data_IF_110525059281
#
_entry.id   IF_110525059281
#
_cell.length_a   1.000
_cell.length_b   1.000
_cell.length_c   1.000
_cell.angle_alpha   90.00
_cell.angle_beta   90.00
_cell.angle_gamma   90.00
#
_symmetry.space_group_name_H-M   'P 1'
#
loop_
_entity.id
_entity.type
_entity.pdbx_description
1 polymer ?
#
# COMPACT_ATOMS: atom_id res chain seq x y z
N UNK A 1 4.16 -5.61 0.48
CA UNK A 1 4.27 -6.15 -0.62
C UNK A 1 5.57 -6.70 -1.42
N UNK A 2 5.76 -7.92 -1.92
CA UNK A 2 6.97 -8.32 -2.57
C UNK A 2 7.57 -7.07 -3.67
N UNK A 3 8.55 -6.31 -3.35
CA UNK A 3 9.13 -5.25 -4.37
C UNK A 3 9.08 -5.55 -5.69
N UNK A 4 9.44 -6.57 -6.18
CA UNK A 4 8.83 -7.02 -7.55
C UNK A 4 7.57 -6.87 -7.81
N UNK A 5 6.31 -7.05 -7.14
CA UNK A 5 5.02 -7.33 -7.62
C UNK A 5 4.61 -5.77 -7.32
N UNK A 6 5.26 -4.74 -6.84
CA UNK A 6 5.13 -3.31 -6.48
C UNK A 6 5.35 -2.36 -7.50
N UNK A 7 4.81 -2.48 -8.37
CA UNK A 7 4.44 -1.57 -9.57
C UNK A 7 3.12 -1.00 -9.98
N UNK A 8 2.73 0.29 -10.66
CA UNK A 8 1.68 0.33 -10.76
C UNK A 8 0.93 -0.08 -11.84
N UNK A 9 1.59 -1.08 -12.84
CA UNK A 9 0.46 -1.76 -13.76
C UNK A 9 0.26 -2.93 -13.33
N UNK A 10 1.34 -3.73 -12.44
CA UNK A 10 0.64 -5.16 -11.47
C UNK A 10 -0.32 -4.88 -10.47
N UNK A 11 -0.64 -3.80 -9.86
CA UNK A 11 -1.58 -3.38 -9.06
C UNK A 11 -2.94 -2.68 -9.89
N UNK A 12 -2.62 -2.59 -10.79
CA UNK A 12 -4.01 -2.13 -11.47
C UNK A 12 -4.76 -3.48 -11.97
N UNK A 13 -4.23 -4.18 -12.38
CA UNK A 13 -4.75 -5.40 -13.07
C UNK A 13 -5.88 -5.88 -12.69
N UNK A 14 -6.76 -6.44 -13.07
CA UNK A 14 -7.74 -7.73 -12.01
C UNK A 14 -7.76 -8.51 -11.61
N UNK A 15 -6.41 -9.04 -11.46
CA UNK A 15 -6.06 -10.23 -10.94
C UNK A 15 -5.33 -9.95 -9.62
N UNK A 16 -5.12 -8.72 -9.50
CA UNK A 16 -4.89 -7.79 -7.92
C UNK A 16 -5.35 -6.82 -7.17
N UNK A 17 -5.18 -5.38 -7.32
CA UNK A 17 -6.15 -4.60 -6.48
C UNK A 17 -7.12 -4.00 -7.36
N UNK A 18 -7.08 -4.12 -8.84
CA UNK A 18 -7.35 -3.65 -10.10
C UNK A 18 -9.39 -4.24 -9.83
N UNK A 19 -9.47 -5.26 -9.60
CA UNK A 19 -10.82 -5.76 -9.50
C UNK A 19 -11.87 -5.57 -8.41
N UNK A 20 -11.07 -4.50 -7.43
CA UNK A 20 -12.15 -4.16 -6.23
C UNK A 20 -12.44 -2.76 -7.12
N UNK A 21 -12.02 -2.24 -7.96
CA UNK A 21 -12.80 -0.49 -8.14
C UNK A 21 -11.56 0.08 -8.85
N UNK A 22 -12.12 0.93 -9.63
CA UNK A 22 -11.32 2.06 -10.04
C UNK A 22 -10.24 2.64 -9.55
N UNK A 23 -9.07 2.76 -9.72
CA UNK A 23 -7.51 3.16 -9.05
C UNK A 23 -7.52 4.56 -9.50
N UNK A 24 -7.68 5.57 -8.36
CA UNK A 24 -7.21 6.89 -8.52
C UNK A 24 -5.66 7.46 -8.90
N UNK A 25 -5.27 6.46 -7.37
CA UNK A 25 -3.62 7.08 -7.44
C UNK A 25 -2.97 5.85 -6.25
N UNK A 26 -1.76 5.54 -6.81
CA UNK A 26 -1.10 4.52 -6.46
C UNK A 26 0.57 5.23 -5.66
N UNK A 27 0.59 4.61 -4.72
CA UNK A 27 2.03 5.39 -3.94
C UNK A 27 2.86 4.40 -3.40
N UNK A 28 4.29 4.16 -3.93
CA UNK A 28 4.84 2.75 -3.95
C UNK A 28 5.90 3.68 -3.07
N UNK A 29 5.97 3.07 -1.61
CA UNK A 29 6.87 3.51 -0.59
C UNK A 29 8.14 2.12 -0.84
N UNK A 30 9.07 1.65 -1.18
CA UNK A 30 10.21 0.82 -0.99
C UNK A 30 10.47 0.60 0.75
N UNK A 31 10.93 0.06 1.17
CA UNK A 31 11.91 -0.62 2.41
C UNK A 31 13.01 -0.94 2.32
N UNK A 32 13.92 0.16 3.13
CA UNK A 32 15.16 -0.57 2.88
C UNK A 32 15.74 -1.78 2.71
N UNK A 33 16.56 -2.40 2.43
CA UNK A 33 17.31 -3.62 2.64
C UNK A 33 17.86 -3.89 4.70
N UNK A 34 17.12 -4.69 5.01
CA UNK A 34 17.45 -4.97 6.29
C UNK A 34 18.63 -6.17 6.17
N UNK A 35 19.97 -5.34 5.87
CA UNK A 35 21.01 -6.37 5.94
C UNK A 35 21.83 -6.92 4.58
N UNK A 36 23.13 -7.27 4.40
CA UNK A 36 23.46 -7.36 2.93
C UNK A 36 22.75 -8.41 2.51
N UNK A 37 22.48 -9.39 2.90
CA UNK A 37 22.36 -10.64 2.31
C UNK A 37 20.78 -10.90 2.24
N UNK A 38 19.54 -10.58 1.94
CA UNK A 38 18.51 -10.07 2.25
C UNK A 38 17.85 -9.68 0.83
N UNK A 39 18.46 -9.48 0.23
CA UNK A 39 17.51 -9.44 -1.33
C UNK A 39 16.20 -9.78 -1.50
N UNK A 40 16.02 -11.02 -0.99
CA UNK A 40 15.00 -11.86 -1.68
C UNK A 40 13.71 -11.09 -0.63
N UNK A 41 14.14 -9.80 0.66
CA UNK A 41 12.78 -9.89 1.53
C UNK A 41 12.74 -8.05 1.50
N UNK A 42 13.26 -7.37 -0.13
CA UNK A 42 12.48 -5.96 -0.60
C UNK A 42 11.55 -6.04 -0.49
N UNK A 43 11.17 -5.30 0.38
CA UNK A 43 9.55 -5.03 0.51
C UNK A 43 8.99 -3.79 0.38
N UNK A 44 7.97 -3.73 -0.19
CA UNK A 44 7.69 -2.11 -0.10
C UNK A 44 5.97 -1.98 0.35
N UNK A 45 5.49 -0.88 0.80
CA UNK A 45 4.29 -0.17 1.48
C UNK A 45 3.90 0.35 0.45
N UNK A 46 2.59 0.10 -0.39
CA UNK A 46 1.71 0.26 -1.14
C UNK A 46 0.23 0.38 -0.68
N UNK A 47 -0.05 2.12 -1.18
CA UNK A 47 -0.81 2.94 -1.02
C UNK A 47 -1.38 3.07 -1.97
N UNK A 48 -3.16 2.80 -2.10
CA UNK A 48 -4.08 2.78 -3.09
C UNK A 48 -5.16 3.59 -2.49
N UNK A 49 -5.62 4.67 -3.63
CA UNK A 49 -7.16 5.42 -3.47
C UNK A 49 -7.91 5.70 -4.90
N UNK A 50 -9.32 4.75 -4.31
CA UNK A 50 -9.80 4.28 -5.06
C UNK A 50 -10.82 5.75 -5.59
N UNK A 51 -11.19 5.76 -6.05
CA UNK A 51 -12.06 6.76 -6.94
C UNK A 51 -13.54 7.00 -6.15
N UNK A 52 -14.16 5.51 -5.59
CA UNK A 52 -15.02 5.35 -4.81
C UNK A 52 -14.29 4.63 -3.20
N UNK A 53 -15.10 5.21 -2.37
CA UNK A 53 -14.73 4.44 -0.65
C UNK A 53 -15.01 3.34 -0.64
N UNK A 54 -16.64 2.63 -0.88
CA UNK A 54 -16.86 1.39 -0.76
C UNK A 54 -15.83 0.39 -1.36
N UNK A 55 -15.10 0.74 -2.61
CA UNK A 55 -14.34 -0.20 -3.04
C UNK A 55 -13.00 -0.30 -2.61
N UNK A 56 -12.75 0.75 -1.63
CA UNK A 56 -11.72 0.45 -0.77
C UNK A 56 -11.83 -0.50 0.11
N UNK A 57 -13.42 -0.56 0.87
CA UNK A 57 -13.97 -1.09 1.72
C UNK A 57 -13.68 -2.57 1.27
N UNK A 58 -14.38 -3.09 0.00
CA UNK A 58 -14.72 -3.65 -0.66
C UNK A 58 -12.88 -5.15 -0.69
N UNK A 59 -11.86 -3.71 -0.94
CA UNK A 59 -10.31 -4.54 -0.91
C UNK A 59 -9.94 -4.30 0.33
N UNK A 60 -10.07 -3.88 1.41
CA UNK A 60 -9.62 -4.37 2.71
C UNK A 60 -10.31 -5.53 3.32
N UNK A 61 -11.50 -6.18 2.94
CA UNK A 61 -12.18 -6.89 3.03
C UNK A 61 -12.12 -8.17 2.66
N UNK A 62 -12.04 -8.36 1.44
CA UNK A 62 -11.41 -9.15 0.22
C UNK A 62 -10.37 -9.44 0.03
N UNK A 63 -9.58 -8.57 0.05
CA UNK A 63 -8.29 -8.33 -0.34
C UNK A 63 -7.19 -9.18 0.94
N UNK A 64 -7.52 -9.22 2.45
CA UNK A 64 -7.16 -9.91 3.40
C UNK A 64 -7.24 -11.03 3.75
N UNK A 65 -8.54 -11.60 3.05
CA UNK A 65 -8.61 -13.19 3.11
C UNK A 65 -8.01 -13.96 1.35
N UNK A 66 -8.21 -13.01 0.30
CA UNK A 66 -6.92 -13.23 -1.40
C UNK A 66 -6.08 -13.42 -0.24
N UNK A 67 -5.05 -12.29 0.16
CA UNK A 67 -3.98 -12.36 0.39
C UNK A 67 -3.04 -12.14 1.41
N UNK A 68 -3.91 -13.49 2.90
CA UNK A 68 -3.50 -13.96 3.98
C UNK A 68 -1.87 -13.15 4.39
N UNK A 69 -0.94 -13.09 3.64
CA UNK A 69 0.14 -13.20 4.05
C UNK A 69 0.50 -11.72 3.77
N UNK A 70 -0.43 -10.91 3.22
CA UNK A 70 -0.32 -9.25 2.80
C UNK A 70 -1.61 -8.27 4.14
N UNK A 71 -0.57 -7.81 5.17
CA UNK A 71 -1.76 -7.05 5.91
C UNK A 71 -2.34 -5.73 5.27
N UNK A 72 -3.52 -5.95 4.80
CA UNK A 72 -4.13 -4.44 3.99
C UNK A 72 -5.37 -4.52 5.11
N UNK A 73 -5.23 -2.85 5.28
CA UNK A 73 -6.00 -2.08 6.56
C UNK A 73 -6.25 -0.52 5.74
N UNK A 74 -7.04 -0.21 6.41
CA UNK A 74 -7.41 1.71 6.32
C UNK A 74 -6.45 1.94 6.44
N UNK A 75 -6.15 2.94 6.00
CA UNK A 75 -4.93 4.24 6.17
C UNK A 75 -5.86 5.30 6.77
N UNK A 76 -5.31 5.32 7.76
CA UNK A 76 -5.31 6.59 8.74
C UNK A 76 -4.87 8.19 7.81
N UNK A 77 -5.59 9.04 7.91
CA UNK A 77 -4.91 10.49 7.67
C UNK A 77 -3.58 10.14 8.50
N UNK A 78 -2.77 10.49 8.05
CA UNK A 78 -1.57 10.88 8.70
C UNK A 78 -1.34 11.87 8.18
N UNK A 79 -1.96 13.23 8.70
CA UNK A 79 -1.26 14.57 8.42
C UNK A 79 -0.08 14.65 8.47
N UNK A 80 0.90 15.51 7.02
CA UNK A 80 2.10 15.59 7.34
C UNK A 80 2.58 16.71 7.77
N UNK A 81 3.52 17.15 9.03
CA UNK A 81 3.61 18.30 9.34
C UNK A 81 3.54 19.24 9.23
N UNK A 82 4.06 19.56 7.85
CA UNK A 82 3.22 21.02 7.06
C UNK A 82 2.10 21.12 6.94
N UNK A 83 1.06 20.14 6.95
CA UNK A 83 -0.10 20.24 7.10
C UNK A 83 -0.56 20.67 8.58
N UNK A 84 -0.28 20.15 9.43
CA UNK A 84 -0.58 20.47 10.64
C UNK A 84 0.30 21.66 11.34
N UNK A 85 1.04 22.24 10.57
CA UNK A 85 1.97 24.05 10.93
C UNK A 85 1.11 24.75 9.98
N UNK A 86 0.12 24.14 9.09
CA UNK A 86 -0.69 25.17 8.06
C UNK A 86 -0.28 25.87 6.46
N UNK A 87 0.86 24.85 6.47
CA UNK A 87 1.71 25.20 5.19
C UNK A 87 1.65 24.11 4.04
N UNK A 88 2.19 24.97 3.25
CA UNK A 88 1.74 23.67 2.08
C UNK A 88 3.02 22.67 1.82
N UNK A 89 2.40 21.78 1.82
CA UNK A 89 3.16 20.62 1.52
C UNK A 89 3.95 20.33 0.33
N UNK A 90 5.38 20.55 0.01
CA UNK A 90 5.69 20.19 -1.39
C UNK A 90 6.13 18.66 -1.43
N UNK A 91 5.88 18.41 -0.72
CA UNK A 91 6.20 16.75 -1.06
C UNK A 91 4.84 16.25 -1.88
N UNK A 92 5.11 16.06 -3.31
CA UNK A 92 4.16 15.62 -4.09
C UNK A 92 3.37 14.49 -3.69
N UNK A 93 4.43 13.21 -3.09
CA UNK A 93 4.08 12.03 -2.67
C UNK A 93 3.36 12.64 -1.30
N UNK A 94 2.79 13.19 -0.54
CA UNK A 94 2.18 13.65 0.87
C UNK A 94 1.36 12.71 0.61
N UNK A 95 0.50 11.83 1.66
CA UNK A 95 0.11 10.66 1.80
C UNK A 95 -1.01 11.37 2.74
N UNK A 96 -1.38 12.39 2.35
CA UNK A 96 -3.47 12.92 3.09
C UNK A 96 -4.46 11.85 3.13
N UNK A 97 -4.50 11.57 2.32
CA UNK A 97 -5.56 10.82 2.36
C UNK A 97 -5.59 9.31 1.70
N UNK A 98 -5.04 8.40 2.21
CA UNK A 98 -5.27 7.13 1.32
C UNK A 98 -6.06 5.84 2.30
N UNK A 99 -7.15 5.53 1.78
CA UNK A 99 -8.20 4.44 2.22
C UNK A 99 -7.00 2.95 2.44
N UNK A 100 -5.71 3.09 2.33
CA UNK A 100 -5.39 1.53 2.39
C UNK A 100 -4.16 2.09 3.56
N UNK A 101 -3.45 1.25 5.03
CA UNK A 101 -2.07 1.40 5.34
C UNK A 101 -1.72 -0.14 5.47
N UNK A 102 -0.66 0.05 5.47
CA UNK A 102 0.14 -1.18 6.23
C UNK A 102 0.13 -2.89 5.95
N UNK A 103 0.56 -3.25 4.55
CA UNK A 103 0.61 -4.37 4.27
C UNK A 103 2.24 -5.19 5.01
N UNK A 104 2.14 -5.03 6.10
CA UNK A 104 3.35 -5.45 7.20
C UNK A 104 2.70 -6.93 7.63
N UNK A 105 2.58 -8.30 7.56
CA UNK A 105 3.76 -9.03 8.15
C UNK A 105 3.81 -10.37 7.18
N UNK A 106 4.39 -10.93 6.55
CA UNK A 106 4.78 -12.11 6.20
C UNK A 106 5.34 -13.21 7.06
N UNK A 107 5.09 -14.03 7.85
CA UNK A 107 5.89 -14.98 8.31
C UNK A 107 6.00 -15.59 7.48
N UNK A 108 7.82 -16.35 7.67
CA UNK A 108 8.44 -17.09 6.94
C UNK A 108 8.18 -18.40 7.62
N UNK A 109 7.24 -19.27 8.27
CA UNK A 109 7.46 -20.35 8.98
C UNK A 109 8.47 -21.31 7.61
N UNK A 110 9.48 -20.98 8.44
CA UNK A 110 10.78 -22.56 8.25
C UNK A 110 9.77 -23.97 7.84
N UNK A 111 10.07 -24.32 7.00
CA UNK A 111 10.33 -26.06 6.83
C UNK A 111 11.86 -26.18 7.35
#
# INVERSE_FOLDING_TARGET
MPIHLANEHTIRRPEFFGKFGLIERIVIKPFPPVGENLIHLYKSAVYIKYYNKEDGIKAVALGSKTWPRMKISFGGMRYCNAFLDNMRCENEVCVISIYIKKVLRYYVNKL
#
